data_IF_339990780103
#
_entry.id   IF_339990780103
#
_cell.length_a   1.000
_cell.length_b   1.000
_cell.length_c   1.000
_cell.angle_alpha   90.00
_cell.angle_beta   90.00
_cell.angle_gamma   90.00
#
_symmetry.space_group_name_H-M   'P 1'
#
loop_
_entity.id
_entity.type
_entity.pdbx_description
1 polymer ?
#
# COMPACT_ATOMS: atom_id res chain seq x y z
N UNK A 1 -9.60 -14.35 13.02
CA UNK A 1 -9.70 -13.73 11.97
C UNK A 1 -10.65 -12.35 11.88
N UNK A 2 -10.20 -11.22 12.65
CA UNK A 2 -10.96 -10.03 12.73
C UNK A 2 -11.74 -9.15 11.44
N UNK A 3 -12.64 -8.95 11.97
CA UNK A 3 -13.42 -8.49 11.00
C UNK A 3 -12.85 -6.92 11.19
N UNK A 4 -11.84 -5.93 10.59
CA UNK A 4 -11.71 -5.27 10.96
C UNK A 4 -12.69 -3.78 10.11
N UNK A 5 -13.59 -3.72 10.61
CA UNK A 5 -14.33 -2.23 10.50
C UNK A 5 -13.51 -1.16 10.86
N UNK A 6 -12.64 -0.88 10.38
CA UNK A 6 -12.16 0.31 10.55
C UNK A 6 -13.82 1.58 10.50
N UNK A 7 -13.66 1.97 11.87
CA UNK A 7 -14.15 3.75 11.82
C UNK A 7 -13.38 4.74 10.91
N UNK A 8 -13.61 4.94 10.26
CA UNK A 8 -13.47 5.98 9.15
C UNK A 8 -11.67 5.60 8.75
N UNK A 9 -10.97 5.11 8.92
CA UNK A 9 -9.22 4.75 8.52
C UNK A 9 -8.85 6.18 7.75
N UNK A 10 -8.10 6.64 9.02
CA UNK A 10 -6.96 7.72 8.83
C UNK A 10 -5.55 7.44 7.93
N UNK A 11 -5.08 8.52 7.40
CA UNK A 11 -4.21 8.07 6.67
C UNK A 11 -2.78 7.12 7.77
N UNK A 12 -2.81 6.95 8.91
CA UNK A 12 -2.17 6.19 9.63
C UNK A 12 -2.09 5.23 9.65
N UNK A 13 -3.94 4.40 10.03
CA UNK A 13 -4.19 3.53 10.13
C UNK A 13 -3.86 2.74 8.74
N UNK A 14 -4.04 3.71 7.44
CA UNK A 14 -4.14 2.65 6.52
C UNK A 14 -2.72 2.58 5.74
N UNK A 15 -1.79 3.17 6.41
CA UNK A 15 -0.02 2.98 6.30
C UNK A 15 0.06 2.00 6.93
N UNK A 16 -0.14 2.06 8.64
CA UNK A 16 0.46 0.60 9.05
C UNK A 16 -0.10 -0.67 8.78
N UNK A 17 -1.35 -0.29 8.21
CA UNK A 17 -2.64 -1.72 7.24
C UNK A 17 -1.72 -2.72 6.30
N UNK A 18 -1.13 -1.65 5.85
CA UNK A 18 -0.90 -1.78 4.50
C UNK A 18 0.97 -2.39 4.53
N UNK A 19 1.75 -1.40 5.08
CA UNK A 19 2.83 -1.99 5.78
C UNK A 19 3.19 -3.53 6.43
N UNK A 20 1.90 -3.74 7.57
CA UNK A 20 1.43 -5.46 7.91
C UNK A 20 1.10 -6.57 6.91
N UNK A 21 0.23 -6.13 5.99
CA UNK A 21 0.14 -6.77 4.93
C UNK A 21 1.41 -7.32 3.92
N UNK A 22 1.98 -6.06 4.03
CA UNK A 22 3.31 -6.22 2.96
C UNK A 22 4.39 -7.19 3.51
N UNK A 23 5.23 -6.69 4.61
CA UNK A 23 6.21 -6.94 5.83
C UNK A 23 5.61 -8.36 6.54
N UNK A 24 4.31 -8.91 6.59
CA UNK A 24 3.72 -9.24 6.93
C UNK A 24 3.52 -10.82 5.54
N UNK A 25 4.42 -10.50 4.63
CA UNK A 25 4.19 -11.48 3.51
C UNK A 25 3.01 -11.85 2.98
N UNK A 26 1.74 -11.61 3.13
CA UNK A 26 0.38 -11.13 2.41
C UNK A 26 0.05 -10.95 1.45
N UNK A 27 1.25 -10.40 1.38
CA UNK A 27 0.94 -9.39 -0.50
C UNK A 27 2.45 -9.85 -0.92
N UNK A 28 2.76 -10.59 -1.61
CA UNK A 28 4.05 -11.02 -2.29
C UNK A 28 4.49 -10.09 -2.86
N UNK A 29 6.16 -10.05 -2.86
CA UNK A 29 6.83 -9.20 -3.60
C UNK A 29 6.24 -8.93 -4.70
N UNK A 30 5.97 -7.94 -5.75
CA UNK A 30 5.35 -8.13 -7.42
C UNK A 30 4.07 -7.77 -7.22
N UNK A 31 3.36 -8.40 -6.90
CA UNK A 31 1.85 -8.54 -6.55
C UNK A 31 0.93 -6.99 -6.92
N UNK A 32 -0.01 -6.79 -7.67
CA UNK A 32 -0.30 -5.71 -7.99
C UNK A 32 -1.44 -5.32 -6.65
N UNK A 33 -1.40 -4.12 -5.85
CA UNK A 33 -2.37 -3.65 -4.92
C UNK A 33 -3.71 -3.21 -5.44
N UNK A 34 -4.62 -3.34 -4.89
CA UNK A 34 -6.26 -3.49 -5.52
C UNK A 34 -5.96 -1.45 -5.87
N UNK A 35 -6.69 -0.98 -6.57
CA UNK A 35 -6.48 0.62 -6.70
C UNK A 35 -7.28 1.34 -5.45
N UNK A 36 -6.55 3.06 -5.49
CA UNK A 36 -7.11 3.89 -4.17
C UNK A 36 -8.46 3.71 -4.26
N UNK A 37 -9.03 3.53 -4.94
CA UNK A 37 -10.63 3.43 -4.33
C UNK A 37 -11.40 2.16 -4.09
N UNK A 38 -10.90 1.02 -4.04
CA UNK A 38 -11.02 -0.40 -4.02
C UNK A 38 -10.33 -0.26 -2.25
N UNK A 39 -9.05 -0.33 -2.22
CA UNK A 39 -8.85 0.36 -0.73
C UNK A 39 -9.24 1.08 0.05
N UNK A 40 -9.65 2.04 -0.61
CA UNK A 40 -10.59 3.15 0.14
C UNK A 40 -11.94 2.51 0.60
N UNK A 41 -12.51 2.04 -0.01
CA UNK A 41 -14.47 1.52 0.28
C UNK A 41 -13.60 -0.31 1.22
N UNK A 42 -12.20 -1.02 1.17
CA UNK A 42 -11.84 -2.33 1.57
C UNK A 42 -11.80 -1.74 2.99
N UNK A 43 -10.89 -0.72 3.33
CA UNK A 43 -10.13 -0.20 4.72
C UNK A 43 -11.85 0.88 5.12
N UNK A 44 -12.27 1.52 4.44
CA UNK A 44 -13.55 2.31 5.22
C UNK A 44 -12.74 3.56 5.13
N UNK A 45 -11.56 4.10 4.32
CA UNK A 45 -10.88 5.08 4.40
C UNK A 45 -11.21 6.16 3.36
N UNK A 46 -10.64 7.33 3.57
CA UNK A 46 -10.72 8.50 1.99
C UNK A 46 -9.60 7.91 1.22
N UNK A 47 -9.93 8.37 0.06
CA UNK A 47 -9.23 8.14 -1.06
C UNK A 47 -7.58 8.98 -1.37
N UNK A 48 -7.77 10.49 -0.26
CA UNK A 48 -6.62 10.80 -0.24
C UNK A 48 -5.69 10.21 1.07
N UNK A 49 -6.81 9.58 2.27
CA UNK A 49 -5.69 8.68 3.03
C UNK A 49 -5.00 7.72 2.09
N UNK A 50 -5.53 6.97 1.61
CA UNK A 50 -4.60 5.77 0.68
C UNK A 50 -3.92 6.05 -0.19
N UNK A 51 -4.24 7.47 -0.68
CA UNK A 51 -3.00 8.38 -1.76
C UNK A 51 -1.90 8.78 -0.95
N UNK A 52 -1.98 9.00 0.21
CA UNK A 52 -0.75 9.21 0.92
C UNK A 52 -0.15 8.07 1.58
N UNK A 53 -0.91 7.53 2.04
CA UNK A 53 -0.12 5.93 2.45
C UNK A 53 0.73 5.46 1.57
N UNK A 54 -0.05 5.33 0.52
CA UNK A 54 0.89 4.74 -0.88
C UNK A 54 2.26 5.51 -1.22
N UNK A 55 2.28 7.10 -0.78
CA UNK A 55 2.93 7.53 -1.50
C UNK A 55 4.41 7.58 -0.52
N UNK A 56 3.99 7.18 1.05
CA UNK A 56 5.05 6.86 1.75
C UNK A 56 5.45 5.71 2.06
N UNK A 57 4.45 4.86 1.52
CA UNK A 57 4.91 3.51 0.85
C UNK A 57 6.25 3.40 -0.20
N UNK A 58 5.66 4.06 -1.11
CA UNK A 58 6.69 4.34 -2.32
C UNK A 58 7.81 5.19 -2.19
N UNK A 59 7.84 5.65 -1.39
CA UNK A 59 9.33 6.76 -0.71
C UNK A 59 10.19 5.96 0.12
N UNK A 60 9.71 4.97 0.58
CA UNK A 60 10.13 3.79 2.04
C UNK A 60 10.68 2.68 0.13
N UNK A 61 10.27 2.98 -0.45
CA UNK A 61 10.56 1.48 -1.79
C UNK A 61 9.78 0.29 -1.35
N UNK A 62 8.95 0.18 -0.44
CA UNK A 62 8.08 -0.70 -0.23
C UNK A 62 6.88 -1.11 -1.70
N UNK A 63 6.00 -0.13 -2.28
CA UNK A 63 5.81 -0.06 -3.16
C UNK A 63 6.13 0.76 -4.16
N UNK A 64 5.54 0.46 -5.83
CA UNK A 64 5.86 1.20 -6.90
C UNK A 64 4.87 1.18 -7.56
N UNK A 65 4.34 2.34 -7.84
CA UNK A 65 3.99 3.00 -9.02
C UNK A 65 3.99 2.90 -10.17
N UNK A 66 3.15 2.41 -11.08
CA UNK A 66 3.20 2.86 -12.53
C UNK A 66 2.51 3.23 -13.27
N UNK A 67 2.47 3.92 -14.23
CA UNK A 67 1.66 4.76 -14.81
C UNK A 67 1.36 4.10 -16.27
N UNK A 68 0.09 4.60 -16.98
CA UNK A 68 -0.81 3.88 -17.85
C UNK A 68 -1.76 3.08 -17.85
N UNK A 69 -2.11 2.92 -19.12
CA UNK A 69 -3.77 1.68 -18.73
C UNK A 69 -3.86 0.50 -18.14
N UNK A 70 -2.73 -0.07 -18.14
CA UNK A 70 -2.23 -1.16 -16.97
C UNK A 70 -1.49 -0.80 -15.99
N UNK A 71 -1.62 0.35 -15.38
CA UNK A 71 -0.83 1.05 -14.45
C UNK A 71 -1.68 0.72 -13.27
N UNK A 72 -1.00 1.16 -11.77
CA UNK A 72 -1.48 1.27 -10.80
C UNK A 72 -0.13 0.39 -9.52
N UNK A 73 -0.25 0.41 -8.24
CA UNK A 73 0.71 0.35 -7.29
C UNK A 73 1.11 -1.19 -6.90
N UNK A 74 2.27 -1.63 -6.89
CA UNK A 74 2.86 -2.75 -6.97
C UNK A 74 3.64 -2.76 -5.82
N UNK A 75 3.86 -3.84 -4.85
CA UNK A 75 4.51 -4.61 -4.22
C UNK A 75 5.92 -4.25 -4.43
N UNK A 76 6.98 -3.79 -4.36
CA UNK A 76 8.65 -3.62 -4.75
C UNK A 76 9.06 -5.10 -4.91
N UNK A 77 9.53 -5.81 -6.42
CA UNK A 77 10.14 -7.01 -6.14
C UNK A 77 11.27 -7.24 -5.84
N UNK A 78 12.24 -6.09 -5.52
CA UNK A 78 13.12 -5.41 -4.85
C UNK A 78 13.28 -5.09 -3.37
N UNK A 79 13.38 -5.72 -2.55
CA UNK A 79 14.38 -4.52 -1.42
C UNK A 79 15.17 -4.03 -2.29
N UNK A 80 15.11 -2.57 -2.77
CA UNK A 80 16.34 -1.56 -3.51
C UNK A 80 17.33 -1.65 -3.23
N UNK A 81 18.39 -2.53 -3.00
CA UNK A 81 19.75 -2.62 -2.47
C UNK A 81 20.13 -1.07 -1.85
N UNK A 82 20.02 -1.15 -0.39
CA UNK A 82 20.46 -0.19 0.76
C UNK A 82 21.77 -0.71 0.51
N UNK A 83 22.85 -0.70 -0.23
CA UNK A 83 24.20 -0.47 -0.36
C UNK A 83 24.79 0.46 -1.24
N UNK A 84 25.14 1.43 -0.59
CA UNK A 84 26.22 2.27 -1.07
C UNK A 84 25.70 3.92 -0.63
N UNK A 85 26.51 4.53 0.69
CA UNK A 85 26.38 6.05 0.61
C UNK A 85 26.72 6.22 2.52
#
# INVERSE_FOLDING_TARGET
MAGMTFATGGFESVLEYLTGEILGGRVPPGSRLPNERELATQLGASRSAVREALKVLQAQGVVTSHTGPAGGTRVATGQGRLSGG
#
